data_IF_855021713105
#
_entry.id   IF_855021713105
#
_cell.length_a   1.000
_cell.length_b   1.000
_cell.length_c   1.000
_cell.angle_alpha   90.00
_cell.angle_beta   90.00
_cell.angle_gamma   90.00
#
_symmetry.space_group_name_H-M   'P 1'
#
loop_
_entity.id
_entity.type
_entity.pdbx_description
1 polymer ?
#
# COMPACT_ATOMS: atom_id res chain seq x y z
N UNK A 1 15.92 21.25 -21.19
CA UNK A 1 14.52 20.20 -21.96
C UNK A 1 14.65 19.14 -21.00
N UNK A 2 15.80 18.46 -20.98
CA UNK A 2 15.92 17.29 -20.07
C UNK A 2 15.29 17.15 -18.62
N UNK A 3 15.60 17.96 -18.06
CA UNK A 3 15.84 18.11 -16.54
C UNK A 3 14.36 18.65 -16.52
N UNK A 4 13.32 19.83 -17.28
CA UNK A 4 12.29 20.50 -17.29
C UNK A 4 11.17 19.52 -17.65
N UNK A 5 11.81 18.30 -18.08
CA UNK A 5 10.37 17.31 -18.44
C UNK A 5 10.52 16.45 -17.32
N UNK A 6 12.05 16.23 -16.73
CA UNK A 6 12.36 14.89 -15.25
C UNK A 6 11.34 15.65 -13.86
N UNK A 7 11.14 17.29 -13.70
CA UNK A 7 10.29 18.16 -13.11
C UNK A 7 8.68 17.76 -13.34
N UNK A 8 8.32 18.00 -14.64
CA UNK A 8 7.04 17.71 -15.37
C UNK A 8 6.35 16.28 -14.95
N UNK A 9 7.21 15.44 -15.11
CA UNK A 9 7.05 13.88 -14.71
C UNK A 9 6.62 13.19 -13.31
N UNK A 10 7.84 13.99 -12.82
CA UNK A 10 7.70 13.66 -11.16
C UNK A 10 6.50 14.62 -10.61
N UNK A 11 5.97 15.50 -10.80
CA UNK A 11 4.60 16.22 -10.65
C UNK A 11 3.61 15.65 -10.77
N UNK A 12 3.68 14.63 -12.21
CA UNK A 12 2.38 13.97 -12.42
C UNK A 12 2.41 12.55 -11.43
N UNK A 13 3.40 11.60 -11.36
CA UNK A 13 3.97 10.86 -10.67
C UNK A 13 3.34 11.34 -8.80
N UNK A 14 3.26 12.24 -8.43
CA UNK A 14 3.13 12.87 -7.04
C UNK A 14 1.77 13.38 -6.95
N UNK A 15 1.17 13.63 -8.00
CA UNK A 15 -0.39 13.99 -8.30
C UNK A 15 -0.87 12.62 -8.12
N UNK A 16 -0.77 11.35 -9.10
CA UNK A 16 -0.60 10.09 -8.67
C UNK A 16 -0.62 9.04 -7.48
N UNK A 17 0.26 10.06 -6.38
CA UNK A 17 0.55 9.53 -5.35
C UNK A 17 1.57 8.53 -5.45
N UNK A 18 2.10 8.39 -6.28
CA UNK A 18 3.42 7.76 -6.87
C UNK A 18 4.41 8.01 -6.27
N UNK A 19 4.76 8.21 -5.02
CA UNK A 19 5.65 8.89 -4.36
C UNK A 19 7.34 8.33 -4.90
N UNK A 20 7.54 7.11 -4.74
CA UNK A 20 8.72 6.29 -5.51
C UNK A 20 9.07 7.16 -7.06
N UNK A 21 7.74 6.92 -7.46
CA UNK A 21 8.52 7.22 -9.11
C UNK A 21 8.63 8.77 -9.04
N UNK A 22 7.95 8.95 -8.15
CA UNK A 22 7.89 11.23 -8.20
C UNK A 22 9.37 11.06 -7.58
N UNK A 23 9.91 10.68 -6.47
CA UNK A 23 11.16 10.95 -5.96
C UNK A 23 12.45 10.79 -7.12
N UNK A 24 12.53 9.43 -7.66
CA UNK A 24 13.25 8.99 -8.75
C UNK A 24 13.12 10.18 -9.37
N UNK A 25 12.04 11.26 -9.82
CA UNK A 25 12.61 11.81 -10.90
C UNK A 25 12.50 13.55 -10.53
N UNK A 26 12.19 13.92 -9.46
CA UNK A 26 12.76 14.94 -8.27
C UNK A 26 14.10 15.12 -8.38
N UNK A 27 14.81 13.73 -7.46
CA UNK A 27 16.15 13.42 -7.97
C UNK A 27 17.29 13.89 -8.90
N UNK A 28 16.56 13.61 -9.84
CA UNK A 28 17.65 13.85 -11.12
C UNK A 28 17.09 15.30 -12.03
N UNK A 29 16.57 16.19 -11.24
CA UNK A 29 16.09 17.31 -11.81
C UNK A 29 18.02 18.06 -11.17
N UNK A 30 18.89 18.76 -12.18
CA UNK A 30 19.55 19.37 -12.22
C UNK A 30 19.57 20.71 -11.48
N UNK A 31 20.89 21.12 -10.51
CA UNK A 31 21.00 22.21 -9.92
C UNK A 31 21.02 23.55 -11.20
N UNK A 32 21.17 23.63 -12.43
CA UNK A 32 21.07 24.33 -12.89
C UNK A 32 19.35 24.95 -14.03
N UNK A 33 18.40 23.89 -13.19
CA UNK A 33 17.39 23.96 -13.41
C UNK A 33 16.25 24.99 -12.85
N UNK A 34 15.42 26.03 -13.34
CA UNK A 34 14.58 26.78 -12.74
C UNK A 34 13.96 26.20 -11.48
N UNK A 35 13.74 24.83 -11.85
CA UNK A 35 12.75 23.89 -11.11
C UNK A 35 13.58 23.33 -9.61
N UNK A 36 14.65 23.46 -9.79
CA UNK A 36 15.28 22.93 -8.55
C UNK A 36 14.96 22.68 -7.56
N UNK A 37 14.98 24.26 -7.10
CA UNK A 37 14.43 24.34 -5.81
C UNK A 37 12.82 23.54 -5.64
N UNK A 38 12.59 23.82 -6.60
CA UNK A 38 11.14 23.18 -5.90
C UNK A 38 10.84 21.93 -5.94
N UNK A 39 11.90 20.71 -6.78
CA UNK A 39 12.18 19.81 -7.25
C UNK A 39 12.70 18.95 -5.35
N UNK A 40 13.68 19.75 -4.90
CA UNK A 40 14.03 19.75 -3.78
C UNK A 40 12.85 20.07 -2.37
N UNK A 41 12.29 20.70 -2.55
CA UNK A 41 11.38 20.93 -1.73
C UNK A 41 10.17 19.52 -1.57
N UNK A 42 9.83 19.42 -3.05
CA UNK A 42 8.90 18.07 -3.15
C UNK A 42 9.61 16.81 -2.77
N UNK A 43 10.95 16.98 -2.75
CA UNK A 43 11.62 15.72 -2.13
C UNK A 43 11.19 15.33 -0.80
N UNK A 44 11.76 16.88 0.18
CA UNK A 44 11.35 17.04 1.51
C UNK A 44 9.66 16.71 2.05
N UNK A 45 9.04 17.04 1.14
CA UNK A 45 7.95 16.55 1.63
C UNK A 45 7.15 15.30 1.25
N UNK A 46 7.53 14.34 0.31
CA UNK A 46 7.82 13.12 -0.22
C UNK A 46 8.20 12.33 0.91
N UNK A 47 9.23 12.54 1.35
CA UNK A 47 10.40 12.32 2.59
C UNK A 47 9.75 12.08 3.96
N UNK A 48 9.13 13.23 4.21
CA UNK A 48 7.76 13.40 5.31
C UNK A 48 6.82 12.51 4.97
N UNK A 49 6.05 12.38 4.33
CA UNK A 49 5.00 11.27 4.01
C UNK A 49 5.55 10.11 3.82
N UNK A 50 7.05 9.39 3.76
CA UNK A 50 6.97 8.45 3.41
C UNK A 50 7.47 7.83 4.98
N UNK A 51 7.87 8.71 5.46
CA UNK A 51 8.15 8.43 7.21
C UNK A 51 7.26 8.42 7.95
N UNK A 52 6.24 9.33 7.72
CA UNK A 52 5.08 9.56 8.53
C UNK A 52 4.21 8.14 8.29
N UNK A 53 4.28 7.29 7.06
CA UNK A 53 3.29 5.80 6.77
C UNK A 53 4.40 4.36 7.66
N UNK A 54 5.83 4.95 7.64
CA UNK A 54 6.41 3.83 8.33
C UNK A 54 6.38 4.64 9.75
N UNK A 55 6.41 4.88 10.41
CA UNK A 55 6.07 5.71 12.03
C UNK A 55 4.36 4.69 12.46
N UNK A 56 3.60 5.30 11.41
CA UNK A 56 1.87 4.59 10.87
C UNK A 56 2.33 2.93 11.66
N UNK A 57 2.98 2.37 10.76
CA UNK A 57 3.16 1.31 10.79
C UNK A 57 3.93 0.50 12.31
N UNK A 58 4.58 1.09 12.76
CA UNK A 58 5.41 1.01 14.17
C UNK A 58 4.26 0.75 14.86
N UNK A 59 3.43 2.18 15.12
CA UNK A 59 2.26 2.17 16.20
C UNK A 59 1.30 1.17 16.11
N UNK A 60 0.65 0.85 14.78
CA UNK A 60 0.42 -0.24 14.65
C UNK A 60 0.20 -1.78 14.88
N UNK A 61 1.94 -2.00 15.28
CA UNK A 61 2.34 -3.13 15.67
C UNK A 61 3.11 -3.87 14.17
N UNK A 62 3.14 -3.14 13.23
CA UNK A 62 3.64 -3.34 11.84
C UNK A 62 5.36 -3.37 11.84
N UNK A 63 5.93 -3.50 12.46
CA UNK A 63 7.75 -3.07 12.46
C UNK A 63 8.33 -3.43 11.18
N UNK A 64 7.79 -4.61 10.55
CA UNK A 64 8.10 -5.29 9.50
C UNK A 64 8.17 -4.51 8.05
N UNK A 65 6.75 -3.81 8.21
CA UNK A 65 6.72 -3.31 6.94
C UNK A 65 7.13 -1.86 6.97
N UNK A 66 7.08 -1.42 8.09
CA UNK A 66 7.94 0.32 8.30
C UNK A 66 9.36 -0.05 8.28
N UNK A 67 10.28 -1.16 8.72
CA UNK A 67 11.71 -1.28 7.29
C UNK A 67 11.60 -1.21 6.22
N UNK A 68 10.45 -2.25 5.73
CA UNK A 68 10.13 -2.15 4.17
C UNK A 68 10.16 -0.95 3.80
N UNK A 69 9.31 -0.23 3.94
CA UNK A 69 9.35 1.58 3.78
C UNK A 69 10.69 1.82 3.58
N UNK A 70 10.87 2.09 4.85
CA UNK A 70 12.40 2.66 5.29
C UNK A 70 13.61 2.46 4.23
N UNK A 71 13.68 1.42 3.76
CA UNK A 71 14.85 0.49 3.25
C UNK A 71 14.67 1.21 1.48
N UNK A 72 13.32 1.19 1.66
CA UNK A 72 12.77 1.46 -0.18
C UNK A 72 13.19 3.16 -0.18
N UNK A 73 13.07 3.72 0.91
CA UNK A 73 13.22 5.11 1.05
C UNK A 73 14.92 5.46 1.15
N UNK A 74 16.09 4.21 1.33
CA UNK A 74 17.30 5.18 1.18
C UNK A 74 18.19 4.62 0.19
N UNK A 75 17.14 3.37 -0.52
CA UNK A 75 17.49 3.52 -2.39
C UNK A 75 17.66 4.18 -2.88
N UNK A 76 16.80 5.75 -2.15
CA UNK A 76 16.20 6.28 -3.44
C UNK A 76 17.14 7.52 -2.86
N UNK A 77 16.97 8.05 -1.41
CA UNK A 77 17.77 9.06 -0.58
C UNK A 77 18.44 8.19 0.43
N UNK A 78 19.60 7.87 0.29
CA UNK A 78 20.69 7.38 1.62
C UNK A 78 20.89 8.67 2.37
N UNK A 79 20.55 9.44 1.84
CA UNK A 79 20.59 11.06 2.97
C UNK A 79 20.11 10.51 3.51
N UNK A 80 18.93 10.38 4.03
CA UNK A 80 17.87 10.60 5.13
C UNK A 80 18.39 10.07 6.45
N UNK A 81 18.48 10.97 7.14
CA UNK A 81 19.00 11.02 8.32
C UNK A 81 17.86 10.57 9.29
N UNK A 82 16.33 10.71 8.49
CA UNK A 82 15.50 10.42 9.84
C UNK A 82 15.16 8.98 9.61
N UNK A 83 14.90 8.61 8.17
CA UNK A 83 14.63 7.34 7.68
C UNK A 83 15.95 6.55 8.63
N UNK A 84 17.08 6.73 8.72
CA UNK A 84 18.60 5.97 8.96
C UNK A 84 18.36 6.11 10.91
N UNK A 85 17.45 6.88 11.60
CA UNK A 85 17.38 7.14 12.95
C UNK A 85 16.95 5.93 12.95
N UNK A 86 15.20 6.07 12.44
CA UNK A 86 13.84 5.38 12.84
C UNK A 86 14.15 3.71 12.15
N UNK A 87 15.04 2.97 11.22
CA UNK A 87 15.51 2.10 11.29
C UNK A 87 16.65 1.68 12.75
N UNK A 88 17.25 2.00 13.12
CA UNK A 88 17.99 1.93 14.13
C UNK A 88 17.69 1.98 15.21
N UNK A 89 16.51 2.56 15.53
CA UNK A 89 15.21 2.51 16.45
C UNK A 89 14.76 1.24 16.56
N UNK A 90 14.27 0.96 15.64
CA UNK A 90 13.35 -0.24 15.32
C UNK A 90 14.05 -1.52 15.23
N UNK A 91 15.46 -1.03 15.04
CA UNK A 91 16.54 -2.25 15.35
C UNK A 91 16.66 -2.49 17.19
N UNK A 92 16.67 -1.32 17.54
CA UNK A 92 16.97 -1.39 19.35
C UNK A 92 15.67 -1.90 19.99
N UNK A 93 14.64 -1.66 19.71
CA UNK A 93 13.57 -1.67 20.19
C UNK A 93 12.54 -3.43 20.00
N UNK A 94 13.72 -4.36 19.69
CA UNK A 94 12.95 -5.14 19.30
C UNK A 94 13.50 -6.62 19.80
N UNK A 95 13.21 -7.95 20.52
CA UNK A 95 14.68 -9.08 20.36
C UNK A 95 14.88 -9.56 19.05
N UNK A 96 15.21 -8.52 17.84
CA UNK A 96 16.02 -8.80 16.74
C UNK A 96 16.79 -8.95 16.97
N UNK A 97 17.97 -8.55 17.91
CA UNK A 97 19.23 -8.82 17.96
C UNK A 97 19.59 -10.49 17.66
N UNK A 98 20.00 -10.76 16.42
CA UNK A 98 21.21 -11.78 16.03
C UNK A 98 20.48 -11.95 14.07
N UNK A 99 21.16 -11.02 13.23
CA UNK A 99 21.85 -11.57 12.74
C UNK A 99 22.68 -10.18 11.29
N UNK A 100 23.31 -10.15 10.74
CA UNK A 100 24.01 -9.33 10.06
C UNK A 100 23.44 -8.49 8.58
N UNK A 101 23.41 -7.80 8.35
CA UNK A 101 22.71 -6.52 7.19
C UNK A 101 22.82 -7.38 6.05
N UNK A 102 23.57 -8.24 5.67
CA UNK A 102 23.96 -8.36 4.16
C UNK A 102 23.51 -9.77 2.92
N UNK A 103 22.76 -10.71 4.16
CA UNK A 103 21.88 -11.66 3.54
C UNK A 103 20.55 -11.98 4.62
N UNK A 104 19.69 -11.22 3.34
CA UNK A 104 18.32 -10.99 4.04
C UNK A 104 17.67 -12.13 3.09
N UNK A 105 17.76 -13.72 3.59
CA UNK A 105 17.17 -14.57 3.02
C UNK A 105 15.90 -14.21 4.03
N UNK A 106 14.35 -13.51 2.81
CA UNK A 106 13.10 -13.38 3.36
C UNK A 106 12.74 -15.02 4.45
N UNK A 107 12.29 -14.83 5.48
CA UNK A 107 12.22 -15.97 6.53
C UNK A 107 11.35 -17.05 5.73
N UNK A 108 11.99 -18.45 5.11
CA UNK A 108 10.51 -18.94 4.65
C UNK A 108 9.09 -19.39 4.70
N UNK A 109 9.05 -18.64 5.71
CA UNK A 109 7.37 -18.24 5.79
C UNK A 109 6.72 -16.98 5.54
N UNK A 110 7.81 -15.75 5.33
CA UNK A 110 7.64 -14.55 4.91
C UNK A 110 7.68 -14.79 3.27
N UNK A 111 8.63 -15.39 2.86
CA UNK A 111 8.47 -15.71 1.12
C UNK A 111 7.46 -16.59 1.01
N UNK A 112 6.83 -17.66 1.82
CA UNK A 112 5.78 -18.40 1.82
C UNK A 112 4.41 -17.50 1.42
N UNK A 113 4.50 -16.77 2.44
CA UNK A 113 3.20 -15.53 2.60
C UNK A 113 3.02 -14.40 1.11
N UNK A 114 4.22 -13.97 1.08
CA UNK A 114 4.42 -13.28 -0.43
C UNK A 114 3.81 -13.49 -1.27
N UNK A 115 4.58 -15.00 -1.65
CA UNK A 115 4.07 -15.65 -2.70
C UNK A 115 2.48 -16.32 -3.17
N UNK A 116 1.98 -16.39 -1.99
CA UNK A 116 0.74 -17.39 -1.74
C UNK A 116 -0.08 -15.82 -1.98
N UNK A 117 0.73 -14.50 -1.51
CA UNK A 117 -0.22 -13.51 -1.47
C UNK A 117 -0.17 -12.86 -2.84
N UNK A 118 1.27 -13.37 -3.39
CA UNK A 118 0.99 -13.18 -5.35
C UNK A 118 0.00 -14.09 -5.92
N UNK A 119 0.02 -15.12 -5.72
CA UNK A 119 -0.50 -16.21 -6.10
C UNK A 119 -2.27 -15.62 -5.86
N UNK A 120 -2.80 -15.41 -4.66
CA UNK A 120 -4.18 -14.65 -4.26
C UNK A 120 -4.36 -13.84 -5.72
N UNK A 121 -3.71 -12.64 -5.60
CA UNK A 121 -3.75 -11.58 -6.19
C UNK A 121 -3.70 -11.70 -7.60
N UNK A 122 -2.75 -12.81 -8.47
CA UNK A 122 -3.07 -13.01 -9.94
C UNK A 122 -4.64 -13.93 -9.88
N UNK A 123 -5.21 -14.87 -9.05
CA UNK A 123 -6.06 -15.22 -8.84
C UNK A 123 -7.34 -14.61 -9.19
N UNK A 124 -7.20 -13.08 -8.22
CA UNK A 124 -8.48 -12.63 -8.50
C UNK A 124 -8.46 -11.91 -9.71
N UNK A 125 -6.95 -11.52 -10.26
CA UNK A 125 -7.20 -10.86 -12.11
C UNK A 125 -8.43 -11.20 -12.93
N UNK A 126 -8.96 -10.84 -13.48
CA UNK A 126 -10.30 -10.95 -14.46
C UNK A 126 -10.92 -12.10 -14.07
N UNK A 127 -11.35 -11.92 -12.56
CA UNK A 127 -12.56 -12.61 -12.08
C UNK A 127 -13.91 -11.83 -12.13
N UNK A 128 -14.85 -12.78 -11.57
CA UNK A 128 -16.13 -12.03 -11.25
C UNK A 128 -16.25 -12.61 -9.66
N UNK A 129 -16.55 -11.40 -9.15
CA UNK A 129 -16.27 -11.58 -6.97
C UNK A 129 -17.85 -11.13 -7.06
N UNK A 130 -18.29 -11.49 -5.91
CA UNK A 130 -19.63 -10.73 -4.99
C UNK A 130 -18.75 -9.99 -3.79
N UNK A 131 -19.77 -8.98 -3.14
CA UNK A 131 -19.38 -8.42 -1.97
C UNK A 131 -20.00 -9.28 -1.21
N UNK A 132 -19.38 -9.90 -0.21
CA UNK A 132 -20.14 -10.35 0.97
C UNK A 132 -20.31 -10.23 2.85
N UNK A 133 -19.85 -8.88 2.34
CA UNK A 133 -19.88 -7.79 3.63
C UNK A 133 -20.56 -6.26 3.36
N UNK A 134 -21.21 -6.36 5.06
CA UNK A 134 -22.35 -5.11 4.79
C UNK A 134 -21.29 -3.90 4.89
N UNK A 135 -20.29 -3.81 4.74
CA UNK A 135 -19.19 -2.36 4.67
C UNK A 135 -18.10 -2.72 3.63
N UNK A 136 -18.81 -2.84 2.59
CA UNK A 136 -17.39 -2.89 0.80
C UNK A 136 -17.70 -1.63 0.60
N UNK A 137 -16.71 -0.75 0.96
CA UNK A 137 -16.07 0.67 0.76
C UNK A 137 -15.45 0.52 -0.67
N UNK A 138 -16.01 1.02 -1.78
CA UNK A 138 -15.17 1.75 -2.86
C UNK A 138 -14.68 2.57 -2.89
N UNK A 139 -13.46 2.79 -3.36
CA UNK A 139 -12.58 4.23 -2.72
C UNK A 139 -11.81 4.02 -4.46
N UNK A 140 -11.43 5.90 -4.26
CA UNK A 140 -10.61 6.16 -4.80
C UNK A 140 -9.37 5.58 -5.42
N UNK A 141 -8.79 4.64 -4.30
CA UNK A 141 -7.36 4.41 -4.43
C UNK A 141 -6.80 3.27 -4.11
N UNK A 142 -6.18 2.26 -4.07
CA UNK A 142 -5.69 1.33 -3.12
C UNK A 142 -5.10 1.46 -1.80
N UNK A 143 -5.96 2.17 -0.44
CA UNK A 143 -5.46 2.58 0.68
C UNK A 143 -7.11 3.11 1.33
N UNK A 144 -6.91 2.91 2.82
CA UNK A 144 -8.04 3.13 3.28
C UNK A 144 -7.60 4.33 3.67
N UNK A 145 -7.21 5.34 3.66
CA UNK A 145 -7.02 6.68 3.71
C UNK A 145 -7.37 7.39 2.49
N UNK A 146 -7.84 6.52 1.32
CA UNK A 146 -8.31 7.29 0.02
C UNK A 146 -10.05 7.78 0.47
N UNK A 147 -10.69 8.60 -0.08
CA UNK A 147 -11.97 8.58 -0.67
C UNK A 147 -12.63 7.85 -0.98
N UNK A 148 -13.93 7.78 -0.39
CA UNK A 148 -15.07 6.47 -0.37
C UNK A 148 -15.93 7.01 -1.56
N UNK A 149 -15.96 6.33 -2.67
CA UNK A 149 -16.80 6.55 -3.98
C UNK A 149 -18.09 6.50 -3.11
N UNK A 150 -18.09 5.31 -2.74
CA UNK A 150 -19.68 4.98 -2.13
C UNK A 150 -19.57 3.18 -1.50
N UNK A 151 -21.01 3.02 -0.83
CA UNK A 151 -20.07 1.34 -0.37
C UNK A 151 -21.22 0.47 -0.73
N UNK A 152 -20.82 -0.58 -1.21
CA UNK A 152 -21.62 -1.44 -2.02
C UNK A 152 -22.31 -2.40 -1.38
N UNK A 153 -23.50 -2.89 -1.09
CA UNK A 153 -24.26 -3.73 -0.17
C UNK A 153 -23.60 -4.88 -0.91
N UNK A 154 -24.09 -6.18 0.25
CA UNK A 154 -23.95 -7.35 -0.31
C UNK A 154 -24.68 -7.98 -1.89
N UNK A 155 -23.82 -9.01 -1.96
CA UNK A 155 -24.43 -9.60 -3.58
C UNK A 155 -23.99 -8.91 -4.57
N UNK A 156 -23.68 -7.17 -4.62
CA UNK A 156 -22.83 -6.95 -5.70
C UNK A 156 -21.88 -7.49 -6.56
N UNK A 157 -22.41 -7.11 -7.59
CA UNK A 157 -20.86 -7.92 -8.57
C UNK A 157 -19.87 -7.13 -8.78
N UNK A 158 -18.71 -7.27 -8.65
CA UNK A 158 -17.35 -6.77 -8.94
C UNK A 158 -17.12 -7.66 -10.26
N UNK A 159 -15.83 -7.39 -11.12
CA UNK A 159 -15.38 -7.40 -12.01
C UNK A 159 -13.71 -6.92 -11.78
N UNK A 160 -12.86 -7.58 -11.54
CA UNK A 160 -11.83 -7.18 -10.94
C UNK A 160 -11.01 -6.79 -12.46
N UNK A 161 -10.49 -5.82 -12.53
CA UNK A 161 -9.27 -5.41 -13.35
C UNK A 161 -8.10 -5.04 -13.34
N UNK A 162 -7.37 -4.96 -12.31
CA UNK A 162 -5.98 -5.01 -11.44
C UNK A 162 -6.11 -5.24 -10.18
N UNK A 163 -4.74 -5.55 -9.54
CA UNK A 163 -4.94 -5.66 -8.50
C UNK A 163 -3.64 -5.18 -7.82
N UNK A 164 -3.34 -4.96 -6.64
CA UNK A 164 -2.14 -4.03 -5.97
C UNK A 164 -1.94 -4.71 -4.55
N UNK A 165 -1.05 -5.67 -4.36
CA UNK A 165 -0.84 -5.72 -2.84
C UNK A 165 -0.39 -4.92 -2.03
N UNK A 166 -1.05 -4.79 -1.11
CA UNK A 166 -0.31 -4.03 0.84
C UNK A 166 -0.26 -4.92 1.36
N UNK A 167 1.37 -5.17 1.93
CA UNK A 167 2.23 -6.15 2.58
C UNK A 167 1.53 -7.08 2.15
N UNK A 168 1.73 -8.31 3.37
CA UNK A 168 1.40 -9.34 3.33
C UNK A 168 -0.48 -9.61 3.61
N UNK A 169 -1.06 -8.62 4.19
CA UNK A 169 -2.74 -8.74 4.80
C UNK A 169 -3.58 -8.71 3.62
N UNK A 170 -3.29 -7.70 2.65
CA UNK A 170 -4.34 -7.21 2.13
C UNK A 170 -3.89 -7.18 0.62
N UNK A 171 -4.82 -7.84 -0.49
CA UNK A 171 -4.68 -6.96 -1.70
C UNK A 171 -6.04 -6.00 -2.19
N UNK A 172 -5.61 -4.97 -2.73
CA UNK A 172 -6.45 -4.30 -3.20
C UNK A 172 -6.66 -4.56 -4.30
N UNK A 173 -8.16 -4.62 -4.85
CA UNK A 173 -8.71 -5.05 -6.64
C UNK A 173 -9.19 -3.62 -6.80
N UNK A 174 -8.94 -3.53 -8.25
CA UNK A 174 -9.26 -2.28 -9.03
C UNK A 174 -10.38 -2.85 -9.97
N UNK A 175 -12.15 -2.31 -9.85
CA UNK A 175 -12.46 -3.18 -9.97
C UNK A 175 -14.05 -2.08 -10.93
N UNK A 176 -14.94 -2.83 -11.86
CA UNK A 176 -16.24 -2.62 -12.30
C UNK A 176 -17.21 -3.33 -11.63
N UNK A 177 -17.82 -2.11 -10.32
CA UNK A 177 -18.77 -3.10 -9.62
C UNK A 177 -20.41 -2.65 -10.13
N UNK A 178 -21.82 -3.65 -10.22
CA UNK A 178 -22.87 -3.49 -9.69
C UNK A 178 -23.17 -3.52 -8.69
N UNK A 179 -23.68 -2.61 -8.51
CA UNK A 179 -24.59 -2.21 -7.25
C UNK A 179 -25.61 -3.45 -6.80
N UNK A 180 -25.78 -4.12 -6.61
CA UNK A 180 -27.40 -5.29 -6.18
C UNK A 180 -28.64 -4.14 -5.62
N UNK A 181 -28.68 -3.16 -5.48
CA UNK A 181 -29.53 -2.71 -4.56
C UNK A 181 -30.30 -1.44 -5.31
N UNK A 182 -29.66 -0.97 -6.50
CA UNK A 182 -29.39 -0.05 -7.05
C UNK A 182 -29.63 -0.39 -8.95
N UNK A 183 -28.60 -0.93 -8.87
CA UNK A 183 -28.46 -1.49 -10.43
C UNK A 183 -27.29 -0.12 -10.72
N UNK A 184 -26.78 0.74 -10.27
CA UNK A 184 -25.56 1.56 -10.52
C UNK A 184 -24.33 1.04 -10.79
N UNK A 185 -23.48 1.49 -12.03
CA UNK A 185 -22.59 0.94 -12.00
C UNK A 185 -21.01 1.91 -11.79
N UNK A 186 -20.26 1.36 -10.94
CA UNK A 186 -18.79 2.38 -10.31
C UNK A 186 -17.81 1.79 -11.02
N UNK A 187 -17.04 2.36 -10.53
CA UNK A 187 -15.38 2.31 -10.55
C UNK A 187 -14.75 2.45 -9.90
N UNK A 188 -13.78 1.49 -8.82
CA UNK A 188 -12.93 1.91 -8.10
C UNK A 188 -11.75 1.29 -7.27
N UNK A 189 -11.20 1.03 -6.12
CA UNK A 189 -10.59 -0.18 -5.41
C UNK A 189 -11.33 -0.63 -4.57
N UNK A 190 -11.29 -1.80 -4.02
CA UNK A 190 -11.85 -2.58 -3.01
C UNK A 190 -11.06 -3.23 -2.74
N UNK A 191 -11.20 -3.79 -1.15
CA UNK A 191 -10.51 -4.38 -0.53
C UNK A 191 -10.55 -6.28 -1.11
N UNK A 192 -10.15 -7.24 -1.17
CA UNK A 192 -10.19 -8.39 -1.45
C UNK A 192 -10.98 -8.89 -0.21
N UNK A 193 -10.62 -8.54 1.36
CA UNK A 193 -11.69 -8.81 2.65
C UNK A 193 -13.21 -8.88 2.51
N UNK A 194 -13.55 -8.10 1.29
CA UNK A 194 -14.81 -7.75 1.44
C UNK A 194 -15.71 -9.06 0.50
N UNK A 195 -14.79 -10.03 -0.40
CA UNK A 195 -15.60 -10.81 -1.01
C UNK A 195 -15.35 -12.52 -0.47
N UNK A 196 -13.85 -12.50 0.55
CA UNK A 196 -14.03 -13.90 1.29
C UNK A 196 -15.23 -13.93 2.17
N UNK A 197 -15.23 -15.06 1.56
CA UNK A 197 -16.76 -15.95 2.48
C UNK A 197 -16.58 -16.64 3.84
N UNK A 198 -15.31 -16.39 4.54
CA UNK A 198 -15.05 -16.90 5.73
C UNK A 198 -14.99 -16.34 6.90
N UNK A 199 -15.17 -14.71 6.70
CA UNK A 199 -14.89 -13.92 7.86
C UNK A 199 -16.34 -14.14 8.80
N UNK A 200 -17.85 -14.51 8.02
CA UNK A 200 -18.79 -14.36 9.20
C UNK A 200 -19.11 -15.52 9.62
N UNK A 201 -18.21 -16.21 10.11
CA UNK A 201 -18.76 -18.06 10.49
C UNK A 201 -18.10 -18.33 11.67
N UNK A 202 -17.12 -17.15 12.28
CA UNK A 202 -16.54 -17.46 13.45
C UNK A 202 -17.04 -16.87 14.66
N UNK A 203 -18.44 -16.28 14.73
CA UNK A 203 -18.31 -15.37 15.47
C UNK A 203 -19.72 -16.04 15.89
N UNK A 204 -19.79 -17.32 16.21
CA UNK A 204 -21.07 -17.82 16.93
C UNK A 204 -20.47 -19.54 17.37
N UNK A 205 -19.65 -19.32 17.87
CA UNK A 205 -19.97 -20.58 19.51
C UNK A 205 -20.25 -19.90 20.63
N UNK A 206 -21.85 -19.69 20.59
CA UNK A 206 -23.05 -19.87 21.23
C UNK A 206 -22.31 -21.77 22.28
N UNK A 207 -21.82 -21.53 23.64
CA UNK A 207 -22.23 -22.69 24.24
C UNK A 207 -22.85 -22.09 25.55
N UNK A 208 -24.03 -21.12 25.59
CA UNK A 208 -24.95 -21.37 26.98
C UNK A 208 -25.37 -23.19 27.30
N UNK A 209 -25.61 -23.34 28.72
CA UNK A 209 -25.88 -24.83 29.35
C UNK A 209 -25.11 -25.70 29.40
N UNK A 210 -25.32 -26.20 31.01
CA UNK A 210 -26.48 -26.28 31.92
C UNK A 210 -25.76 -26.01 33.21
#
# INVERSE_FOLDING_TARGET
MESDNLFSRAKTYFDEKNYTAALINYKKVLPEDLHYQEAQDKISEIEELVINRAKNRIENGDPYEAVNILLSLQEILPESAEASSLLSSIKSSSDYVKQNPYDIEESPEYKKNRAEMSNIANNLLHTFQKVQTDKANLRTSPSIESEIVTTLPIDSDLYVKNTKIEGIERIWCEVEALDSSTGERYQGWISNKVMDKDNASKNTVSVSKF
#
